data_IF_256648439529
#
_entry.id   IF_256648439529
#
_cell.length_a   1.000
_cell.length_b   1.000
_cell.length_c   1.000
_cell.angle_alpha   90.00
_cell.angle_beta   90.00
_cell.angle_gamma   90.00
#
_symmetry.space_group_name_H-M   'P 1'
#
loop_
_entity.id
_entity.type
_entity.pdbx_description
1 polymer ?
#
# COMPACT_ATOMS: atom_id res chain seq x y z
N UNK A 1 11.89 16.37 1.39
CA UNK A 1 13.19 16.06 -0.08
C UNK A 1 12.31 15.97 -1.26
N UNK A 2 11.92 14.30 -1.16
CA UNK A 2 11.08 13.67 -2.16
C UNK A 2 10.03 14.62 -2.86
N UNK A 3 9.07 14.54 -2.26
CA UNK A 3 8.05 15.80 -2.69
C UNK A 3 8.13 16.60 -3.78
N UNK A 4 9.49 17.67 -2.96
CA UNK A 4 9.86 18.88 -3.51
C UNK A 4 10.56 18.70 -5.04
N UNK A 5 11.19 17.53 -4.81
CA UNK A 5 12.40 17.11 -6.08
C UNK A 5 11.17 16.36 -7.00
N UNK A 6 10.09 16.19 -6.76
CA UNK A 6 9.01 15.38 -7.28
C UNK A 6 8.41 16.42 -8.08
N UNK A 7 8.19 17.62 -7.30
CA UNK A 7 7.44 18.97 -8.23
C UNK A 7 8.23 19.68 -8.61
N UNK A 8 9.42 19.77 -8.77
CA UNK A 8 10.38 20.08 -9.83
C UNK A 8 10.46 19.43 -10.81
N UNK A 9 10.86 17.86 -11.28
CA UNK A 9 11.46 17.72 -11.94
C UNK A 9 10.54 16.25 -12.84
N UNK A 10 9.76 15.68 -11.83
CA UNK A 10 9.29 14.66 -12.52
C UNK A 10 7.70 14.88 -13.33
N UNK A 11 7.84 13.54 -14.51
CA UNK A 11 6.63 13.83 -15.06
C UNK A 11 5.84 12.96 -14.64
N UNK A 12 5.95 11.69 -14.11
CA UNK A 12 5.41 10.21 -13.40
C UNK A 12 5.81 10.04 -11.67
N UNK A 13 5.27 9.83 -10.82
CA UNK A 13 5.41 9.58 -9.61
C UNK A 13 5.25 8.58 -9.24
N UNK A 14 5.37 7.27 -9.06
CA UNK A 14 4.96 6.08 -8.32
C UNK A 14 5.20 6.72 -6.71
N UNK A 15 3.95 6.23 -6.04
CA UNK A 15 3.94 6.38 -4.50
C UNK A 15 2.88 5.38 -3.59
N UNK A 16 3.45 5.13 -2.48
CA UNK A 16 2.69 3.94 -1.50
C UNK A 16 1.88 5.23 -0.92
N UNK A 17 0.49 4.41 -0.75
CA UNK A 17 -0.67 5.41 -0.12
C UNK A 17 -1.78 4.05 0.18
N UNK A 18 -2.10 4.18 1.24
CA UNK A 18 -2.91 3.27 1.58
C UNK A 18 -3.91 3.36 1.98
N UNK A 19 -4.80 4.79 1.76
CA UNK A 19 -6.09 4.89 1.65
C UNK A 19 -6.38 6.43 1.11
N UNK A 20 -7.88 6.85 0.68
CA UNK A 20 -7.91 8.05 -0.41
C UNK A 20 -7.52 9.11 0.29
N UNK A 21 -7.83 9.09 1.73
CA UNK A 21 -7.41 10.11 2.44
C UNK A 21 -6.10 10.23 1.98
N UNK A 22 -5.03 9.70 2.17
CA UNK A 22 -3.70 9.61 2.58
C UNK A 22 -3.15 10.36 0.98
N UNK A 23 -3.83 9.69 -0.01
CA UNK A 23 -3.61 9.97 -1.47
C UNK A 23 -4.12 11.61 -1.86
N UNK A 24 -4.84 11.51 -1.48
CA UNK A 24 -5.37 12.89 -1.61
C UNK A 24 -4.99 14.47 -0.75
N UNK A 25 -4.00 14.07 -0.39
CA UNK A 25 -3.28 14.77 1.19
C UNK A 25 -2.04 14.54 0.27
N UNK A 26 -1.72 13.81 -0.40
CA UNK A 26 -0.29 13.64 -0.62
C UNK A 26 -0.66 14.36 -2.65
N UNK A 27 -1.40 14.14 -3.04
CA UNK A 27 -1.97 14.47 -4.47
C UNK A 27 -1.54 16.40 -4.63
N UNK A 28 -2.63 16.56 -3.45
CA UNK A 28 -3.21 18.22 -3.25
C UNK A 28 -1.42 19.13 -2.88
N UNK A 29 -0.54 18.28 -2.00
CA UNK A 29 0.49 18.87 -1.49
C UNK A 29 1.57 18.95 -2.97
N UNK A 30 1.70 17.71 -4.13
CA UNK A 30 2.55 18.04 -4.84
C UNK A 30 2.25 18.56 -5.62
N UNK A 31 0.98 18.30 -6.38
CA UNK A 31 0.42 19.50 -7.22
C UNK A 31 0.28 21.05 -6.81
N UNK A 32 -0.02 21.34 -5.59
CA UNK A 32 0.25 22.68 -5.21
C UNK A 32 2.02 23.38 -4.83
N UNK A 33 2.66 22.08 -4.47
CA UNK A 33 4.18 22.95 -5.12
C UNK A 33 4.54 22.88 -6.60
N UNK A 34 3.80 22.34 -7.54
CA UNK A 34 4.28 22.68 -8.85
C UNK A 34 3.21 24.15 -9.14
N UNK A 35 2.51 24.18 -8.77
CA UNK A 35 1.48 25.90 -9.52
C UNK A 35 2.26 26.86 -8.65
N UNK A 36 2.78 26.60 -7.32
CA UNK A 36 3.48 27.64 -6.46
C UNK A 36 5.11 27.66 -7.36
N UNK A 37 5.73 26.88 -8.29
CA UNK A 37 6.70 27.05 -9.32
C UNK A 37 6.31 27.48 -10.42
N UNK A 38 5.15 27.70 -10.72
CA UNK A 38 4.79 28.37 -12.00
C UNK A 38 4.99 27.04 -13.18
N UNK A 39 4.48 25.48 -12.86
CA UNK A 39 4.74 24.34 -13.14
C UNK A 39 3.68 23.59 -13.74
N UNK A 40 2.54 23.69 -14.67
CA UNK A 40 1.28 23.01 -14.94
C UNK A 40 1.46 21.78 -14.18
N UNK A 41 0.30 21.50 -12.62
CA UNK A 41 -0.27 20.27 -12.42
C UNK A 41 -0.20 19.24 -12.90
N UNK A 42 -0.95 19.01 -14.53
CA UNK A 42 -1.40 18.26 -15.47
C UNK A 42 -0.37 17.77 -16.21
N UNK A 43 0.76 18.34 -15.94
CA UNK A 43 2.29 17.72 -16.74
C UNK A 43 2.73 17.02 -15.73
N UNK A 44 2.36 16.29 -14.85
CA UNK A 44 2.85 14.84 -13.71
C UNK A 44 1.72 14.22 -13.48
N UNK A 45 1.77 12.84 -13.36
CA UNK A 45 0.97 12.01 -13.49
C UNK A 45 1.29 11.00 -11.84
N UNK A 46 0.37 11.15 -10.64
CA UNK A 46 0.55 10.06 -9.73
C UNK A 46 0.05 9.27 -9.72
N UNK A 47 1.08 8.42 -9.53
CA UNK A 47 0.11 6.78 -9.55
C UNK A 47 0.93 5.92 -8.59
N UNK A 48 -0.22 6.11 -7.67
CA UNK A 48 -0.10 5.05 -6.52
C UNK A 48 -0.10 3.50 -7.12
N UNK A 49 1.08 2.92 -6.35
CA UNK A 49 0.71 1.18 -6.83
C UNK A 49 0.01 0.53 -5.74
N UNK A 50 -1.38 -0.24 -6.39
CA UNK A 50 -2.57 -0.74 -6.40
C UNK A 50 -2.67 -1.89 -6.44
N UNK A 51 -2.56 -3.21 -5.37
CA UNK A 51 -2.81 -4.68 -5.23
C UNK A 51 -4.20 -4.48 -5.31
N UNK A 52 -4.28 -5.59 -6.64
CA UNK A 52 -5.62 -6.04 -7.02
C UNK A 52 -5.90 -7.41 -6.74
N UNK A 53 -7.15 -8.13 -6.13
CA UNK A 53 -7.54 -9.45 -5.93
C UNK A 53 -8.90 -9.17 -6.73
N UNK A 54 -9.62 -9.91 -7.57
CA UNK A 54 -10.44 -9.83 -8.36
C UNK A 54 -11.35 -11.05 -8.04
N UNK A 55 -12.61 -11.19 -7.91
CA UNK A 55 -13.29 -12.28 -7.50
C UNK A 55 -14.74 -11.99 -8.18
N UNK A 56 -15.88 -13.40 -8.55
CA UNK A 56 -16.58 -12.98 -8.88
C UNK A 56 -17.85 -12.86 -7.71
N UNK A 57 -17.45 -12.69 -6.39
CA UNK A 57 -18.08 -12.24 -5.39
C UNK A 57 -17.23 -11.65 -4.05
N UNK A 58 -17.42 -10.60 -3.40
CA UNK A 58 -16.66 -9.96 -2.31
C UNK A 58 -16.76 -11.13 -1.75
N UNK A 59 -16.97 -11.95 -1.07
CA UNK A 59 -16.36 -13.52 -0.60
C UNK A 59 -15.48 -14.10 -1.27
N UNK A 60 -15.84 -14.55 -2.52
CA UNK A 60 -14.60 -15.28 -3.07
C UNK A 60 -13.01 -14.69 -2.96
N UNK A 61 -12.90 -13.25 -3.45
CA UNK A 61 -11.78 -11.77 -3.08
C UNK A 61 -11.11 -12.34 -2.14
N UNK A 62 -12.28 -11.56 -0.87
CA UNK A 62 -11.49 -12.04 0.15
C UNK A 62 -11.05 -13.47 0.89
N UNK A 63 -11.56 -15.09 0.45
CA UNK A 63 -10.68 -15.72 0.21
C UNK A 63 -9.38 -15.91 -0.49
N UNK A 64 -9.42 -15.17 -1.68
CA UNK A 64 -8.38 -15.23 -2.76
C UNK A 64 -7.47 -14.45 -1.82
N UNK A 65 -7.44 -13.80 -1.08
CA UNK A 65 -6.74 -12.54 -0.31
C UNK A 65 -6.15 -13.20 0.53
N UNK A 66 -7.19 -13.85 1.82
CA UNK A 66 -6.91 -14.89 2.61
C UNK A 66 -5.46 -15.88 2.43
N UNK A 67 -6.02 -16.76 1.60
CA UNK A 67 -5.38 -17.74 0.89
C UNK A 67 -3.70 -16.98 0.73
N UNK A 68 -3.78 -15.85 0.15
CA UNK A 68 -2.32 -14.88 -0.05
C UNK A 68 -1.37 -15.09 1.19
N UNK A 69 -2.25 -14.05 2.29
CA UNK A 69 -1.74 -13.63 3.36
C UNK A 69 -1.30 -15.05 3.85
N UNK A 70 -1.75 -16.06 3.96
CA UNK A 70 -1.74 -17.60 4.47
C UNK A 70 -0.52 -18.40 3.67
N UNK A 71 -0.05 -18.05 3.04
CA UNK A 71 0.80 -18.38 2.22
C UNK A 71 1.91 -17.45 2.32
N UNK A 72 2.41 -16.53 3.00
CA UNK A 72 3.49 -15.67 3.52
C UNK A 72 4.31 -16.12 4.12
N UNK A 73 5.58 -16.55 4.41
CA UNK A 73 6.42 -17.63 5.27
C UNK A 73 6.77 -16.69 6.19
N UNK A 74 7.09 -17.43 7.47
CA UNK A 74 7.04 -16.30 9.16
C UNK A 74 8.01 -15.88 8.87
N UNK A 75 9.27 -16.74 8.90
CA UNK A 75 10.53 -16.38 8.94
C UNK A 75 10.79 -14.83 7.87
N UNK A 76 10.42 -15.37 6.62
CA UNK A 76 11.07 -14.10 5.78
C UNK A 76 10.13 -12.71 5.98
N UNK A 77 8.85 -12.84 6.82
CA UNK A 77 7.56 -11.94 7.40
C UNK A 77 8.54 -11.25 8.51
N UNK A 78 9.32 -12.17 9.51
CA UNK A 78 9.80 -11.68 10.44
C UNK A 78 11.38 -11.13 10.27
N UNK A 79 12.17 -11.54 9.44
CA UNK A 79 12.89 -10.86 8.83
C UNK A 79 12.71 -9.46 8.76
N UNK A 80 11.34 -8.85 7.42
CA UNK A 80 11.18 -7.86 6.99
C UNK A 80 10.27 -6.86 8.34
N UNK A 81 9.91 -7.26 8.79
CA UNK A 81 9.18 -6.50 10.31
C UNK A 81 10.81 -6.18 10.92
N UNK A 82 11.94 -6.81 11.39
CA UNK A 82 13.44 -6.81 11.44
C UNK A 82 13.70 -5.42 11.47
N UNK A 83 13.90 -5.17 9.51
CA UNK A 83 14.23 -4.27 8.68
C UNK A 83 13.17 -2.97 8.99
N UNK A 84 12.22 -3.48 8.79
CA UNK A 84 11.05 -2.05 9.13
C UNK A 84 11.68 -1.50 10.59
N UNK A 85 11.70 -2.21 11.94
CA UNK A 85 11.52 -1.70 13.06
C UNK A 85 13.08 -1.29 13.21
N UNK A 86 13.75 -1.78 12.53
CA UNK A 86 15.63 -1.42 13.15
C UNK A 86 15.97 -2.22 13.93
N UNK A 87 15.40 -3.60 14.51
CA UNK A 87 15.68 -4.08 15.56
C UNK A 87 15.19 -5.55 15.33
N UNK A 88 16.16 -6.74 15.91
CA UNK A 88 15.92 -7.96 15.70
C UNK A 88 14.26 -8.68 16.37
N UNK A 89 13.36 -8.95 15.07
CA UNK A 89 12.16 -9.01 15.69
C UNK A 89 11.82 -10.62 15.87
N UNK A 90 12.69 -11.34 15.66
CA UNK A 90 12.66 -12.95 15.84
C UNK A 90 12.81 -13.15 17.48
N UNK A 91 13.25 -12.04 17.67
CA UNK A 91 13.29 -12.53 19.49
C UNK A 91 12.01 -11.93 20.10
N UNK A 92 10.79 -11.66 20.03
CA UNK A 92 9.52 -11.03 19.95
C UNK A 92 8.67 -12.11 20.37
N UNK A 93 8.00 -12.39 21.31
CA UNK A 93 6.81 -13.49 21.23
C UNK A 93 5.77 -13.27 20.03
N UNK A 94 5.82 -13.70 19.19
CA UNK A 94 5.41 -14.04 17.93
C UNK A 94 3.42 -13.88 18.36
N UNK A 95 3.18 -14.77 19.26
CA UNK A 95 1.93 -14.66 19.43
C UNK A 95 1.19 -13.42 20.90
N UNK A 96 2.32 -12.87 20.74
CA UNK A 96 2.13 -11.38 21.89
C UNK A 96 2.14 -10.18 21.07
N UNK A 97 1.44 -9.22 21.63
CA UNK A 97 1.59 -7.46 21.37
C UNK A 97 3.34 -7.19 20.82
N UNK A 98 2.97 -6.25 19.87
CA UNK A 98 4.29 -5.65 19.93
C UNK A 98 4.79 -5.11 21.21
N UNK A 99 6.45 -5.38 21.20
CA UNK A 99 7.04 -5.02 22.55
C UNK A 99 7.19 -3.33 22.18
N UNK A 100 7.53 -2.37 23.20
CA UNK A 100 8.48 -0.83 22.84
C UNK A 100 9.83 -1.56 22.03
N UNK A 101 9.88 -0.70 20.97
CA UNK A 101 10.80 -0.82 20.24
C UNK A 101 11.43 0.28 20.47
N UNK A 102 12.91 -0.11 20.73
CA UNK A 102 14.33 0.94 20.83
C UNK A 102 14.22 1.39 19.56
N UNK A 103 14.98 2.91 20.05
CA UNK A 103 15.54 4.37 18.97
C UNK A 103 16.36 3.70 17.86
N UNK A 104 16.23 3.55 16.90
CA UNK A 104 16.69 3.27 16.07
C UNK A 104 17.14 4.15 14.41
N UNK A 105 18.59 3.98 13.85
CA UNK A 105 18.33 4.85 12.82
C UNK A 105 17.48 4.09 11.57
N UNK A 106 16.94 2.79 11.75
CA UNK A 106 15.82 2.72 10.74
C UNK A 106 15.09 3.93 9.96
N UNK A 107 14.10 3.70 8.53
CA UNK A 107 13.50 4.70 8.20
C UNK A 107 12.20 4.80 9.28
N UNK A 108 12.10 6.47 9.94
CA UNK A 108 11.32 6.58 11.09
C UNK A 108 9.90 5.93 10.77
N UNK A 109 9.35 6.67 9.21
CA UNK A 109 7.98 6.20 8.84
C UNK A 109 7.69 5.44 8.75
N UNK A 110 8.35 3.91 8.23
CA UNK A 110 8.07 2.92 8.19
C UNK A 110 7.80 2.03 9.58
N UNK A 111 8.33 2.61 10.46
CA UNK A 111 8.54 2.19 11.92
C UNK A 111 7.59 2.55 12.35
N UNK A 112 7.03 4.38 12.46
CA UNK A 112 6.06 4.81 13.06
C UNK A 112 4.93 4.12 12.35
N UNK A 113 4.43 3.90 11.04
CA UNK A 113 3.59 3.08 10.52
C UNK A 113 3.61 1.33 10.84
N UNK A 114 4.27 1.09 11.37
CA UNK A 114 4.13 -0.32 11.56
C UNK A 114 3.60 -0.25 13.26
N UNK A 115 4.18 0.65 14.15
CA UNK A 115 3.66 0.44 15.74
C UNK A 115 2.55 1.48 15.75
N UNK A 116 1.88 2.10 15.24
CA UNK A 116 0.48 2.46 15.18
C UNK A 116 -0.49 1.88 14.42
N UNK A 117 -0.04 1.39 13.66
CA UNK A 117 -0.99 -0.23 13.19
C UNK A 117 -0.90 -1.50 14.25
N UNK A 118 0.41 -1.77 14.69
CA UNK A 118 -0.18 -2.70 15.75
C UNK A 118 -0.77 -2.21 16.72
N UNK A 119 -0.76 -1.06 17.67
CA UNK A 119 -1.04 -0.35 18.57
C UNK A 119 -2.80 -0.44 18.67
N UNK A 120 -3.11 0.17 17.32
CA UNK A 120 -4.63 0.47 16.57
C UNK A 120 -4.92 -0.92 16.40
N UNK A 121 -4.78 -1.43 15.82
CA UNK A 121 -5.49 -2.86 15.29
C UNK A 121 -5.41 -3.99 16.45
N UNK A 122 -4.57 -3.63 17.38
CA UNK A 122 -3.97 -4.50 18.64
C UNK A 122 -3.49 -6.12 17.66
N UNK A 123 -3.01 -5.77 16.73
CA UNK A 123 -2.13 -6.72 16.17
C UNK A 123 -1.12 -7.70 17.06
N UNK A 124 -0.81 -8.83 17.25
CA UNK A 124 0.41 -9.77 17.58
C UNK A 124 1.87 -9.49 16.61
N UNK A 125 2.93 -9.41 17.06
CA UNK A 125 3.71 -9.59 16.25
C UNK A 125 3.94 -10.67 14.83
N UNK A 126 3.36 -11.64 15.21
CA UNK A 126 2.84 -12.70 14.13
C UNK A 126 2.01 -11.84 12.65
N UNK A 127 1.15 -11.17 12.96
CA UNK A 127 0.13 -10.98 12.33
C UNK A 127 0.86 -9.52 11.79
N UNK A 128 1.49 -8.76 12.62
CA UNK A 128 2.31 -7.27 11.81
C UNK A 128 3.00 -8.01 10.70
N UNK A 129 3.61 -8.92 11.39
CA UNK A 129 4.89 -9.55 10.54
C UNK A 129 4.26 -9.99 8.89
N UNK A 130 3.00 -10.77 9.19
CA UNK A 130 2.44 -11.32 8.00
C UNK A 130 1.80 -10.45 7.22
N UNK A 131 1.66 -9.00 7.60
CA UNK A 131 0.88 -7.85 7.25
C UNK A 131 2.48 -6.95 6.14
N UNK A 132 3.56 -7.28 6.83
CA UNK A 132 4.18 -6.50 6.52
C UNK A 132 5.13 -7.44 5.13
N UNK A 133 5.21 -8.69 5.55
CA UNK A 133 5.94 -9.79 4.43
C UNK A 133 4.85 -9.98 3.16
N UNK A 134 3.67 -9.60 3.70
CA UNK A 134 2.77 -9.68 2.34
C UNK A 134 2.55 -8.24 1.52
N UNK A 135 1.66 -7.75 0.64
CA UNK A 135 1.24 -6.74 0.52
C UNK A 135 0.85 -5.55 1.72
N UNK A 136 1.10 -4.69 1.88
CA UNK A 136 0.34 -3.80 3.27
C UNK A 136 0.06 -2.28 2.60
N UNK A 137 0.27 -1.96 1.05
CA UNK A 137 0.06 -0.89 0.45
C UNK A 137 -1.62 -0.88 0.17
N UNK A 138 -2.20 0.35 -0.80
CA UNK A 138 -3.12 0.63 -1.01
C UNK A 138 -3.50 -1.26 -1.78
N UNK A 139 -4.80 -1.71 -1.59
CA UNK A 139 -5.39 -2.91 -2.21
C UNK A 139 -6.59 -3.10 -1.89
N UNK A 140 -7.06 -3.21 -3.60
CA UNK A 140 -8.40 -3.21 -3.66
C UNK A 140 -8.82 -4.74 -4.15
N UNK A 141 -10.46 -5.43 -2.97
CA UNK A 141 -10.38 -6.81 -2.88
C UNK A 141 -11.71 -7.04 -3.45
N UNK A 142 -12.29 -6.99 -4.31
CA UNK A 142 -13.85 -7.16 -4.67
C UNK A 142 -14.48 -7.87 -6.10
N UNK A 143 -15.52 -7.40 -6.40
CA UNK A 143 -15.87 -7.57 -7.67
C UNK A 143 -15.30 -6.72 -8.68
N UNK A 144 -15.09 -7.38 -10.34
CA UNK A 144 -15.33 -6.25 -11.07
C UNK A 144 -15.90 -4.80 -11.14
N UNK A 145 -16.93 -5.01 -10.40
CA UNK A 145 -17.52 -3.95 -10.33
C UNK A 145 -17.00 -2.69 -9.14
N UNK A 146 -16.74 -3.48 -8.00
CA UNK A 146 -16.58 -3.16 -6.94
C UNK A 146 -15.25 -2.29 -6.91
N UNK A 147 -14.28 -2.79 -7.88
CA UNK A 147 -13.46 -2.74 -8.03
C UNK A 147 -13.20 -1.54 -8.51
N UNK A 148 -13.50 -1.18 -9.68
CA UNK A 148 -13.79 -0.15 -10.96
C UNK A 148 -14.13 1.27 -10.14
N UNK A 149 -15.41 1.04 -9.48
CA UNK A 149 -16.04 1.90 -8.62
C UNK A 149 -15.11 2.59 -7.81
N UNK A 150 -14.29 1.52 -6.72
CA UNK A 150 -13.14 2.70 -5.79
C UNK A 150 -11.95 3.21 -6.75
N UNK A 151 -11.84 2.62 -8.02
CA UNK A 151 -10.49 3.36 -8.82
C UNK A 151 -11.14 4.57 -9.21
N UNK A 152 -12.33 4.53 -9.85
CA UNK A 152 -13.70 5.97 -9.84
C UNK A 152 -13.23 6.88 -8.79
N UNK A 153 -13.45 6.12 -7.25
CA UNK A 153 -13.55 7.23 -6.86
C UNK A 153 -12.00 7.59 -6.35
N UNK A 154 -10.86 7.19 -6.51
CA UNK A 154 -9.62 7.84 -6.46
C UNK A 154 -9.46 8.88 -7.30
N UNK A 155 -10.08 8.70 -8.72
CA UNK A 155 -9.64 9.56 -9.78
C UNK A 155 -10.47 10.48 -9.69
N UNK A 156 -12.04 11.23 -9.60
CA UNK A 156 -12.62 11.92 -9.59
C UNK A 156 -12.42 12.58 -7.92
N UNK A 157 -12.65 11.96 -7.09
CA UNK A 157 -11.62 12.81 -5.64
C UNK A 157 -10.31 13.48 -5.61
N UNK A 158 -9.67 13.48 -6.93
CA UNK A 158 -8.46 13.99 -6.78
C UNK A 158 -7.39 13.34 -5.84
N UNK A 159 -7.38 11.82 -5.73
CA UNK A 159 -6.58 11.02 -4.72
C UNK A 159 -5.07 9.91 -5.73
N UNK A 160 -5.57 10.03 -7.00
CA UNK A 160 -4.41 10.01 -8.50
C UNK A 160 -4.83 10.69 -9.59
N UNK A 161 -4.19 10.84 -10.30
CA UNK A 161 -3.93 10.68 -11.68
C UNK A 161 -4.48 9.22 -12.35
N UNK A 162 -3.98 8.01 -11.88
CA UNK A 162 -4.20 6.81 -12.36
C UNK A 162 -3.31 5.38 -11.37
N UNK A 163 -2.92 4.10 -11.72
CA UNK A 163 -2.82 3.58 -11.02
C UNK A 163 -1.34 2.16 -11.06
N UNK A 164 -0.63 2.32 -10.87
CA UNK A 164 0.30 0.46 -10.88
C UNK A 164 -0.12 -0.14 -10.43
N UNK A 165 -0.99 -1.00 -11.25
CA UNK A 165 -1.23 -2.25 -10.89
C UNK A 165 -0.57 -3.19 -10.37
N UNK A 166 -0.75 -4.01 -9.65
CA UNK A 166 0.37 -4.90 -8.95
C UNK A 166 -0.67 -6.59 -8.80
N UNK A 167 -0.47 -7.53 -9.34
CA UNK A 167 -0.41 -8.30 -9.76
C UNK A 167 -0.23 -9.18 -8.41
N UNK A 168 -1.31 -10.04 -7.48
CA UNK A 168 -1.06 -10.94 -6.51
C UNK A 168 -0.31 -12.12 -7.08
N UNK A 169 -0.82 -12.64 -8.40
CA UNK A 169 0.07 -14.13 -9.08
C UNK A 169 -0.29 -13.80 -11.05
N UNK A 170 0.62 -14.76 -11.65
CA UNK A 170 0.56 -14.63 -12.81
C UNK A 170 0.43 -16.00 -13.19
N UNK A 171 0.08 -16.00 -14.73
CA UNK A 171 -0.88 -15.12 -15.43
C UNK A 171 -1.94 -14.81 -15.15
N UNK A 172 -3.15 -15.35 -13.91
CA UNK A 172 -4.10 -15.45 -13.88
C UNK A 172 -4.72 -13.79 -13.09
N UNK A 173 -3.98 -13.45 -11.88
CA UNK A 173 -4.07 -11.75 -11.74
C UNK A 173 -4.19 -10.86 -12.53
N UNK A 174 -3.65 -10.71 -13.48
CA UNK A 174 -3.14 -10.09 -14.70
C UNK A 174 -4.64 -10.12 -15.42
N UNK A 175 -4.70 -11.07 -16.23
CA UNK A 175 -5.68 -11.73 -16.58
C UNK A 175 -7.63 -11.53 -16.31
N UNK A 176 -7.40 -11.57 -14.84
CA UNK A 176 -8.42 -11.15 -14.76
C UNK A 176 -8.78 -9.35 -14.49
N UNK A 177 -7.54 -9.13 -14.32
CA UNK A 177 -7.58 -7.37 -14.21
C UNK A 177 -8.11 -7.04 -15.80
N UNK A 178 -7.17 -7.31 -16.52
CA UNK A 178 -7.56 -6.96 -18.31
C UNK A 178 -8.56 -7.57 -18.63
N UNK A 179 -9.37 -8.93 -18.48
CA UNK A 179 -10.48 -8.93 -18.84
C UNK A 179 -11.68 -8.63 -18.19
N UNK A 180 -11.62 -8.57 -17.05
CA UNK A 180 -13.02 -8.22 -16.02
C UNK A 180 -13.03 -7.03 -15.20
N UNK A 181 -12.25 -5.67 -15.46
CA UNK A 181 -11.61 -4.80 -14.75
C UNK A 181 -11.66 -3.55 -15.34
N UNK A 182 -10.99 -3.99 -16.84
CA UNK A 182 -10.54 -3.05 -17.78
C UNK A 182 -11.73 -2.50 -18.18
N UNK A 183 -12.53 -3.39 -18.79
CA UNK A 183 -13.45 -3.47 -20.11
C UNK A 183 -14.72 -1.79 -19.28
#
# INVERSE_FOLDING_TARGET
>A
PGRQLAAETAEAVFTSQRDLAAGQAFYADVKGRMEKMGRNPEHMKIMPGCFVVVGDTVEEAKAKRAKLDSLVHIESAIASLSITLGCDASKFDLDGPLPEIPESNATKSGRERAVMAAEKEGLTVRQLAQRLGGYSGLAMVGTPATIADEMEEWLYTRGTDGFTIMFPFLPEGLNDVVDKVVP
#
